data_IF_519102601340
#
_entry.id   IF_519102601340
#
_cell.length_a   1.000
_cell.length_b   1.000
_cell.length_c   1.000
_cell.angle_alpha   90.00
_cell.angle_beta   90.00
_cell.angle_gamma   90.00
#
_symmetry.space_group_name_H-M   'P 1'
#
loop_
_entity.id
_entity.type
_entity.pdbx_description
1 polymer ?
#
# COMPACT_ATOMS: atom_id res chain seq x y z
N UNK A 1 -68.34 7.22 13.90
CA UNK A 1 -68.47 7.14 15.40
C UNK A 1 -67.88 5.86 15.77
N UNK A 2 -67.45 6.43 17.00
CA UNK A 2 -66.55 5.64 18.03
C UNK A 2 -65.22 5.29 18.15
N UNK A 3 -64.46 5.34 18.54
CA UNK A 3 -64.03 6.35 20.14
C UNK A 3 -62.63 5.80 20.45
N UNK A 4 -61.60 6.27 20.34
CA UNK A 4 -60.26 6.76 21.30
C UNK A 4 -60.32 6.09 22.59
N UNK A 5 -59.34 4.74 22.48
CA UNK A 5 -58.17 4.89 23.98
C UNK A 5 -57.67 3.91 23.89
N UNK A 6 -56.41 3.47 24.69
CA UNK A 6 -55.87 4.62 25.16
C UNK A 6 -54.19 4.13 25.14
N UNK A 7 -53.09 4.82 25.07
CA UNK A 7 -51.58 5.03 25.60
C UNK A 7 -50.95 4.75 26.67
N UNK A 8 -50.54 3.40 27.07
CA UNK A 8 -49.78 4.00 28.22
C UNK A 8 -48.61 4.88 28.62
N UNK A 9 -48.36 5.42 29.55
CA UNK A 9 -47.29 6.24 29.37
C UNK A 9 -45.96 5.64 29.43
N UNK A 10 -44.82 5.82 29.18
CA UNK A 10 -43.44 5.81 29.32
C UNK A 10 -43.03 6.10 30.72
N UNK A 11 -42.83 5.00 31.68
CA UNK A 11 -41.90 5.29 33.29
C UNK A 11 -40.47 5.85 32.92
N UNK A 12 -40.04 6.91 33.02
CA UNK A 12 -38.53 7.46 33.15
C UNK A 12 -37.88 6.79 34.13
N UNK A 13 -36.85 6.25 33.63
CA UNK A 13 -35.56 5.66 34.16
C UNK A 13 -34.49 6.90 34.57
N UNK A 14 -34.60 7.54 35.46
CA UNK A 14 -33.73 8.49 35.88
C UNK A 14 -32.96 7.72 37.33
N UNK A 15 -31.22 7.98 36.94
CA UNK A 15 -30.27 6.98 37.74
C UNK A 15 -29.10 7.45 36.94
N UNK A 16 -29.01 8.45 36.91
CA UNK A 16 -27.44 9.00 36.45
C UNK A 16 -26.70 9.29 37.96
N UNK A 17 -26.03 8.31 38.96
CA UNK A 17 -25.23 8.37 39.75
C UNK A 17 -23.81 8.60 38.81
N UNK A 18 -23.02 10.18 39.23
CA UNK A 18 -21.96 10.46 39.31
C UNK A 18 -21.40 10.20 40.28
N UNK A 19 -20.19 9.25 40.26
CA UNK A 19 -19.14 8.94 41.25
C UNK A 19 -17.97 9.66 40.73
N UNK A 20 -18.22 10.94 41.14
CA UNK A 20 -16.99 11.68 41.52
C UNK A 20 -15.61 11.66 42.87
N UNK A 21 -14.99 10.74 42.19
CA UNK A 21 -14.19 10.45 42.68
C UNK A 21 -12.66 11.73 43.37
N UNK A 22 -13.20 12.37 44.42
CA UNK A 22 -12.36 13.54 45.00
C UNK A 22 -10.84 13.12 45.10
N UNK A 23 -9.93 13.15 44.07
CA UNK A 23 -8.11 13.22 44.31
C UNK A 23 -8.11 14.42 44.96
N UNK A 24 -8.51 14.19 46.36
CA UNK A 24 -7.94 15.00 47.37
C UNK A 24 -7.57 14.46 49.09
N UNK A 25 -6.98 13.35 49.39
CA UNK A 25 -6.68 12.94 50.35
C UNK A 25 -6.13 11.83 50.36
N UNK A 26 -4.68 11.94 49.68
CA UNK A 26 -3.43 10.78 49.78
C UNK A 26 -1.93 11.70 50.17
N UNK A 27 -1.98 12.20 50.99
CA UNK A 27 -0.76 13.36 51.55
C UNK A 27 -1.02 13.54 52.62
N UNK A 28 -0.25 12.50 53.36
CA UNK A 28 0.25 12.13 55.07
C UNK A 28 -0.30 10.87 55.49
N UNK A 29 0.31 9.59 54.76
CA UNK A 29 1.02 8.46 55.81
C UNK A 29 2.52 8.09 55.65
N UNK A 30 2.55 7.82 56.81
CA UNK A 30 4.31 7.50 56.77
C UNK A 30 4.61 6.08 56.31
N UNK A 31 5.71 5.73 55.53
CA UNK A 31 6.18 4.52 54.92
C UNK A 31 6.44 3.63 55.74
N UNK A 32 5.21 2.28 55.73
CA UNK A 32 5.61 0.75 56.36
C UNK A 32 4.45 0.35 55.38
N UNK A 33 4.91 -0.06 54.07
CA UNK A 33 4.42 -1.32 53.97
C UNK A 33 4.64 -1.53 52.00
N UNK A 34 6.15 -2.49 51.57
CA UNK A 34 6.17 -2.61 50.61
C UNK A 34 5.59 -3.52 49.73
N UNK A 35 3.93 -3.77 50.43
CA UNK A 35 3.02 -3.92 49.54
C UNK A 35 2.14 -3.40 48.95
N UNK A 36 2.34 -2.08 49.36
CA UNK A 36 1.19 -1.44 48.52
C UNK A 36 1.84 -0.98 47.00
N UNK A 37 3.18 -0.63 47.12
CA UNK A 37 3.54 -0.34 45.76
C UNK A 37 3.33 -0.68 44.71
N UNK A 38 3.29 -2.22 44.73
CA UNK A 38 2.90 -3.02 43.73
C UNK A 38 1.21 -3.18 43.18
N UNK A 39 0.49 -2.68 44.31
CA UNK A 39 -1.17 -2.48 43.69
C UNK A 39 -1.09 -0.89 43.07
N UNK A 40 -0.49 0.03 43.47
CA UNK A 40 -0.58 1.21 43.49
C UNK A 40 -0.13 1.41 41.63
N UNK A 41 1.30 0.44 41.25
CA UNK A 41 1.96 0.64 40.18
C UNK A 41 0.66 -0.49 39.05
N UNK A 42 0.77 -1.39 39.31
CA UNK A 42 -0.44 -1.70 38.45
C UNK A 42 -1.40 -1.41 38.42
N UNK A 43 -2.67 -0.37 39.20
CA UNK A 43 -3.50 0.39 39.25
C UNK A 43 -3.34 1.08 38.13
N UNK A 44 -1.69 2.10 37.74
CA UNK A 44 -1.37 3.10 37.06
C UNK A 44 -1.67 2.76 36.34
N UNK A 45 -0.78 1.19 35.77
CA UNK A 45 -0.35 0.81 34.55
C UNK A 45 -1.92 0.30 33.68
N UNK A 46 -3.02 -0.77 34.70
CA UNK A 46 -4.33 -0.79 34.31
C UNK A 46 -5.02 0.59 33.99
N UNK A 47 -4.47 2.01 34.67
CA UNK A 47 -5.49 3.25 33.98
C UNK A 47 -4.85 3.44 32.82
N UNK A 48 -3.31 3.52 32.46
CA UNK A 48 -3.06 3.96 31.45
C UNK A 48 -3.06 3.04 30.13
N UNK A 49 -3.48 1.34 30.49
CA UNK A 49 -4.04 0.98 29.78
C UNK A 49 -5.39 0.75 29.37
N UNK A 50 -6.25 1.15 29.66
CA UNK A 50 -7.48 1.76 29.81
C UNK A 50 -8.19 2.95 29.21
N UNK A 51 -6.58 3.58 28.76
CA UNK A 51 -6.91 5.25 28.42
C UNK A 51 -6.97 5.02 26.63
N UNK A 52 -7.81 5.78 26.23
CA UNK A 52 -7.96 5.93 24.59
C UNK A 52 -6.89 6.39 23.91
N UNK A 53 -5.76 6.00 23.77
CA UNK A 53 -5.36 7.00 22.58
C UNK A 53 -5.43 7.39 21.35
N UNK A 54 -4.80 8.57 21.09
CA UNK A 54 -5.26 8.93 19.35
C UNK A 54 -4.49 8.40 18.94
N UNK A 55 -4.92 8.27 17.01
CA UNK A 55 -4.67 7.01 16.12
C UNK A 55 -3.76 7.15 15.62
N UNK A 56 -3.03 8.90 15.84
CA UNK A 56 -1.49 9.35 15.59
C UNK A 56 -0.37 8.60 16.55
N UNK A 57 -0.66 8.40 17.43
CA UNK A 57 0.40 7.76 18.94
C UNK A 57 0.01 6.46 18.70
N UNK A 58 -1.08 5.88 18.50
CA UNK A 58 -1.12 4.79 17.89
C UNK A 58 -0.40 4.05 17.11
N UNK A 59 -0.93 4.64 15.50
CA UNK A 59 0.86 4.74 14.46
C UNK A 59 1.47 4.50 14.64
N UNK A 60 2.27 5.50 15.51
CA UNK A 60 3.82 6.03 15.67
C UNK A 60 4.45 4.70 16.86
N UNK A 61 3.48 4.25 17.96
CA UNK A 61 4.12 2.70 18.99
C UNK A 61 4.17 1.70 17.94
N UNK A 62 3.20 1.80 17.18
CA UNK A 62 3.36 0.39 15.92
C UNK A 62 4.39 0.36 15.57
N UNK A 63 4.70 1.23 14.97
CA UNK A 63 5.96 1.02 14.16
C UNK A 63 7.18 1.64 14.71
N UNK A 64 6.85 2.22 16.12
CA UNK A 64 8.43 2.19 16.38
C UNK A 64 8.67 0.72 16.83
N UNK A 65 7.81 0.09 17.32
CA UNK A 65 7.53 -1.25 18.12
C UNK A 65 8.25 -2.50 17.25
N UNK A 66 7.96 -2.09 15.82
CA UNK A 66 8.01 -2.96 14.38
C UNK A 66 9.38 -3.00 14.00
N UNK A 67 10.38 -3.61 13.33
CA UNK A 67 12.16 -3.74 12.81
C UNK A 67 11.76 -4.11 11.45
N UNK A 68 12.29 -3.29 10.68
CA UNK A 68 12.68 -4.24 9.15
C UNK A 68 13.35 -5.79 9.26
N UNK A 69 12.99 -6.41 8.57
CA UNK A 69 13.38 -7.57 8.45
C UNK A 69 14.30 -7.94 8.02
N UNK A 70 14.88 -8.78 7.82
CA UNK A 70 16.29 -9.13 7.20
C UNK A 70 16.25 -9.06 5.56
N UNK A 71 17.32 -8.56 4.69
CA UNK A 71 17.56 -8.53 3.11
C UNK A 71 17.22 -9.79 3.05
N UNK A 72 17.22 -9.84 1.54
CA UNK A 72 17.01 -11.63 0.65
C UNK A 72 17.64 -10.67 -0.85
N UNK A 73 18.61 -11.51 -1.10
CA UNK A 73 18.54 -11.39 -2.93
C UNK A 73 17.37 -12.00 -3.24
N UNK A 74 16.88 -11.64 -4.56
CA UNK A 74 15.95 -12.32 -5.27
C UNK A 74 16.00 -11.92 -7.01
N UNK A 75 15.72 -13.21 -7.76
CA UNK A 75 15.83 -12.91 -8.85
C UNK A 75 14.61 -11.41 -9.78
N UNK A 76 15.79 -11.20 -10.57
CA UNK A 76 14.75 -9.93 -10.74
C UNK A 76 13.01 -9.79 -11.09
N UNK A 77 12.80 -11.05 -11.99
CA UNK A 77 11.28 -11.91 -12.06
C UNK A 77 10.39 -11.72 -10.90
N UNK A 78 11.38 -11.81 -9.80
CA UNK A 78 10.65 -11.95 -8.20
C UNK A 78 10.58 -11.09 -7.56
N UNK A 79 10.71 -9.49 -7.73
CA UNK A 79 10.79 -8.68 -7.40
C UNK A 79 9.85 -7.79 -7.16
N UNK A 80 9.04 -7.81 -7.91
CA UNK A 80 7.88 -6.84 -8.07
C UNK A 80 7.08 -6.70 -6.94
N UNK A 81 6.98 -5.54 -6.46
CA UNK A 81 5.95 -5.78 -5.23
C UNK A 81 6.98 -4.97 -3.78
N UNK A 82 8.32 -5.97 -3.94
CA UNK A 82 9.40 -6.01 -2.99
C UNK A 82 9.94 -4.11 -2.58
N UNK A 83 10.78 -3.92 -1.84
CA UNK A 83 11.37 -2.65 -1.15
C UNK A 83 12.83 -2.87 -2.13
N UNK A 84 13.50 -1.96 -2.90
CA UNK A 84 14.97 -1.99 -2.59
C UNK A 84 15.83 -2.18 -1.35
N UNK A 85 16.64 -2.65 -1.07
CA UNK A 85 17.39 -2.48 0.21
C UNK A 85 18.82 -2.00 -0.21
N UNK A 86 19.08 -1.42 -0.87
CA UNK A 86 19.85 -0.65 -1.75
C UNK A 86 20.10 -0.07 -2.70
N UNK A 87 20.86 1.33 -3.13
CA UNK A 87 20.18 2.45 -4.43
C UNK A 87 21.04 1.32 -5.76
N UNK A 88 20.50 1.67 -6.72
CA UNK A 88 20.83 1.05 -8.15
C UNK A 88 21.02 1.94 -9.00
N UNK A 89 22.06 2.63 -9.53
CA UNK A 89 22.51 3.09 -10.63
C UNK A 89 22.68 2.63 -12.47
N UNK A 90 22.63 3.16 -13.20
CA UNK A 90 23.05 3.04 -14.52
C UNK A 90 23.98 1.90 -14.68
N UNK A 91 24.67 1.06 -14.94
CA UNK A 91 25.43 0.59 -15.33
C UNK A 91 26.05 0.50 -16.97
N UNK A 92 24.69 0.73 -17.81
CA UNK A 92 24.95 1.38 -18.94
C UNK A 92 24.11 2.12 -19.26
N UNK A 93 24.51 3.20 -20.36
CA UNK A 93 23.68 4.12 -20.80
C UNK A 93 22.67 3.39 -21.57
N UNK A 94 21.30 4.20 -22.13
CA UNK A 94 20.64 3.66 -22.68
C UNK A 94 20.00 4.53 -23.74
N UNK A 95 20.04 4.57 -25.24
CA UNK A 95 20.52 3.29 -25.96
C UNK A 95 21.92 3.19 -25.24
N UNK A 96 22.43 2.19 -25.55
CA UNK A 96 24.08 1.56 -25.31
C UNK A 96 25.01 2.13 -26.75
N UNK A 97 24.58 2.23 -27.78
CA UNK A 97 24.73 3.07 -28.68
C UNK A 97 24.01 3.87 -29.28
N UNK A 98 24.38 4.39 -30.48
CA UNK A 98 23.65 5.12 -31.41
C UNK A 98 22.82 4.37 -32.62
N UNK A 99 21.81 4.82 -32.34
CA UNK A 99 21.15 3.60 -33.40
C UNK A 99 19.79 4.36 -34.02
N UNK A 100 19.39 3.98 -35.08
CA UNK A 100 17.95 4.34 -35.77
C UNK A 100 16.58 4.16 -35.07
N UNK A 101 16.31 5.23 -35.25
CA UNK A 101 14.46 5.31 -34.85
C UNK A 101 13.71 4.81 -35.44
N UNK A 102 13.87 4.99 -37.09
CA UNK A 102 13.27 4.36 -38.01
C UNK A 102 13.56 3.30 -38.81
N UNK A 103 12.90 2.44 -39.73
CA UNK A 103 13.44 1.71 -40.95
C UNK A 103 13.68 2.49 -41.81
N UNK A 104 15.25 2.63 -42.36
CA UNK A 104 15.60 2.96 -43.54
C UNK A 104 16.49 3.14 -44.27
N UNK A 105 17.10 4.56 -44.27
CA UNK A 105 18.70 4.35 -44.61
C UNK A 105 19.34 5.67 -43.89
N UNK A 106 21.01 4.74 -43.44
CA UNK A 106 21.72 5.70 -43.57
C UNK A 106 22.58 6.60 -43.39
N UNK A 107 22.84 7.96 -43.76
CA UNK A 107 22.99 8.49 -44.86
C UNK A 107 24.09 9.78 -44.17
N UNK A 108 24.62 10.85 -45.30
CA UNK A 108 25.14 12.01 -44.68
C UNK A 108 24.67 12.95 -45.68
N UNK A 109 23.76 13.19 -44.65
CA UNK A 109 22.83 14.29 -44.65
C UNK A 109 23.08 15.56 -45.80
N UNK A 110 24.54 15.77 -45.34
CA UNK A 110 25.14 17.08 -46.68
C UNK A 110 24.89 17.20 -47.81
N UNK A 111 24.69 15.38 -47.89
CA UNK A 111 24.66 14.99 -49.78
C UNK A 111 22.96 14.23 -50.05
N UNK A 112 22.23 14.84 -48.55
CA UNK A 112 21.00 14.59 -49.04
C UNK A 112 19.74 15.56 -49.18
N UNK A 113 19.82 15.84 -50.22
CA UNK A 113 18.54 16.99 -50.90
C UNK A 113 17.56 16.30 -52.07
N UNK A 114 16.01 16.95 -51.72
CA UNK A 114 15.27 16.61 -52.52
C UNK A 114 15.51 16.21 -53.98
N UNK A 115 15.71 15.12 -54.60
CA UNK A 115 15.62 14.72 -55.99
C UNK A 115 16.90 13.90 -56.30
N UNK A 116 18.35 14.07 -55.25
CA UNK A 116 19.35 13.58 -54.87
C UNK A 116 19.42 12.11 -54.89
N UNK A 117 20.25 11.24 -56.10
CA UNK A 117 20.37 9.75 -55.85
C UNK A 117 21.77 9.61 -55.08
N UNK A 118 20.99 8.40 -54.29
CA UNK A 118 22.50 7.70 -53.28
C UNK A 118 22.74 6.34 -53.70
N UNK A 119 23.69 5.86 -53.97
CA UNK A 119 24.08 4.84 -54.11
C UNK A 119 23.61 3.77 -52.52
N UNK A 120 22.89 2.36 -52.94
CA UNK A 120 22.80 1.80 -51.35
C UNK A 120 24.33 0.99 -52.11
N UNK A 121 24.96 0.99 -50.66
CA UNK A 121 26.12 0.21 -50.41
C UNK A 121 26.23 -1.30 -49.48
N UNK A 122 25.01 -1.92 -48.58
CA UNK A 122 25.26 -2.51 -47.79
C UNK A 122 23.75 -2.54 -47.11
N UNK A 123 23.54 -2.85 -46.04
CA UNK A 123 22.52 -3.03 -45.08
C UNK A 123 23.19 -3.42 -43.57
N UNK A 124 22.33 -2.70 -42.27
CA UNK A 124 22.83 -2.75 -41.06
C UNK A 124 21.68 -3.08 -40.81
N UNK A 125 21.80 -4.50 -39.67
CA UNK A 125 20.35 -5.00 -38.86
C UNK A 125 20.58 -4.45 -37.59
N UNK A 126 19.62 -4.78 -37.04
CA UNK A 126 19.50 -4.75 -35.34
C UNK A 126 20.23 -6.02 -34.99
N UNK A 127 20.70 -5.59 -33.70
CA UNK A 127 21.49 -6.98 -33.14
C UNK A 127 23.04 -7.29 -33.29
N UNK A 128 23.41 -6.75 -34.84
CA UNK A 128 24.81 -7.46 -35.42
C UNK A 128 25.35 -6.02 -35.77
N UNK A 129 26.35 -5.73 -35.15
CA UNK A 129 27.24 -4.42 -35.55
C UNK A 129 28.30 -4.82 -36.86
N UNK A 130 27.66 -4.60 -38.08
CA UNK A 130 28.20 -4.92 -39.31
C UNK A 130 29.87 -3.85 -39.47
N UNK A 131 30.03 -2.77 -38.58
CA UNK A 131 30.80 -2.07 -39.01
C UNK A 131 31.12 -1.45 -40.18
N UNK A 132 30.01 -1.26 -40.81
CA UNK A 132 29.90 -0.41 -42.15
C UNK A 132 30.31 0.84 -42.26
N UNK A 133 30.66 1.38 -42.77
CA UNK A 133 31.32 2.85 -42.93
C UNK A 133 30.55 3.50 -44.31
N UNK A 134 30.34 4.91 -44.38
CA UNK A 134 29.56 5.58 -45.22
C UNK A 134 29.89 6.40 -45.71
N UNK A 135 30.16 6.98 -47.26
CA UNK A 135 30.91 8.51 -47.58
C UNK A 135 29.45 9.24 -48.17
N UNK A 136 29.48 10.45 -48.56
CA UNK A 136 28.52 11.20 -49.45
C UNK A 136 28.60 10.57 -50.75
N UNK A 137 27.06 10.36 -51.03
CA UNK A 137 26.40 10.01 -52.52
C UNK A 137 26.15 8.43 -51.79
N UNK A 138 26.46 7.96 -51.15
CA UNK A 138 26.27 6.87 -50.21
C UNK A 138 25.27 6.36 -49.52
N UNK A 139 24.29 5.61 -49.31
CA UNK A 139 23.28 4.69 -48.54
C UNK A 139 23.28 3.21 -48.04
N UNK A 140 23.17 3.23 -46.58
CA UNK A 140 23.06 1.73 -46.26
C UNK A 140 22.14 1.50 -45.49
N UNK A 141 21.29 0.43 -46.31
CA UNK A 141 20.13 0.17 -45.45
C UNK A 141 20.14 -0.16 -43.91
N UNK A 142 18.99 0.61 -43.23
CA UNK A 142 19.28 0.31 -41.85
C UNK A 142 17.63 -0.16 -41.05
N UNK A 143 17.68 -0.67 -40.06
CA UNK A 143 16.25 -1.27 -39.43
C UNK A 143 16.56 -0.55 -38.22
N UNK A 144 15.28 -0.06 -37.55
CA UNK A 144 14.98 0.60 -36.01
C UNK A 144 15.53 -0.21 -35.12
N UNK A 145 16.57 0.43 -34.14
CA UNK A 145 17.49 -0.16 -33.08
C UNK A 145 18.50 -0.91 -33.72
N UNK A 146 19.37 -0.41 -35.09
CA UNK A 146 20.47 -1.16 -35.63
C UNK A 146 21.43 0.05 -35.13
N UNK A 147 22.79 -0.38 -35.52
CA UNK A 147 23.89 0.82 -35.24
C UNK A 147 24.11 1.32 -36.12
N UNK A 148 24.21 3.11 -35.73
CA UNK A 148 24.52 3.63 -36.97
C UNK A 148 25.47 3.65 -37.62
N UNK A 149 26.29 3.46 -38.79
CA UNK A 149 26.96 3.33 -39.73
C UNK A 149 28.27 4.64 -39.33
N UNK A 150 29.46 3.70 -39.43
CA UNK A 150 30.35 4.98 -39.18
C UNK A 150 30.45 6.03 -40.18
N UNK A 151 29.97 7.12 -40.35
CA UNK A 151 30.44 8.63 -41.53
C UNK A 151 28.74 8.88 -41.55
N UNK A 152 27.65 7.94 -41.04
CA UNK A 152 26.25 8.62 -40.96
C UNK A 152 26.26 9.65 -40.02
N UNK A 153 25.39 10.46 -40.58
CA UNK A 153 25.40 11.25 -39.32
C UNK A 153 23.51 11.63 -39.03
N UNK A 154 22.69 11.39 -40.17
CA UNK A 154 21.12 11.04 -40.50
C UNK A 154 21.07 9.68 -41.17
N UNK A 155 19.47 9.34 -40.67
CA UNK A 155 18.57 8.60 -41.52
C UNK A 155 17.34 8.85 -41.83
N UNK A 156 17.09 8.47 -43.37
CA UNK A 156 15.99 8.80 -43.96
C UNK A 156 14.68 7.59 -43.71
N UNK A 157 13.53 7.70 -43.57
CA UNK A 157 12.52 7.04 -43.50
C UNK A 157 12.46 6.28 -44.87
N UNK A 158 12.50 5.30 -45.34
CA UNK A 158 12.25 4.18 -46.47
C UNK A 158 10.97 4.95 -47.04
N UNK A 159 9.72 5.40 -46.57
CA UNK A 159 8.63 6.16 -46.95
C UNK A 159 9.22 7.62 -47.56
N UNK A 160 10.10 8.18 -47.25
CA UNK A 160 10.70 9.58 -48.24
C UNK A 160 11.97 9.01 -48.91
N UNK A 161 11.83 7.38 -49.57
CA UNK A 161 12.94 7.31 -50.70
C UNK A 161 12.37 6.37 -51.69
N UNK A 162 12.88 6.76 -52.75
CA UNK A 162 12.04 6.34 -53.75
C UNK A 162 13.23 4.99 -54.34
N UNK A 163 13.21 3.80 -54.24
CA UNK A 163 14.13 2.53 -54.87
C UNK A 163 13.94 2.10 -56.03
N UNK A 164 15.47 2.35 -56.98
CA UNK A 164 15.22 1.81 -58.19
C UNK A 164 16.89 0.54 -58.56
N UNK A 165 16.37 -0.20 -57.72
CA UNK A 165 17.82 -1.03 -58.09
C UNK A 165 18.90 -1.01 -56.42
N UNK A 166 19.57 -1.10 -56.96
CA UNK A 166 20.66 -0.11 -56.14
C UNK A 166 20.95 1.08 -55.94
N UNK A 167 20.09 1.73 -55.85
CA UNK A 167 19.93 3.08 -56.23
C UNK A 167 18.56 3.62 -55.59
N UNK A 168 19.06 4.99 -54.57
CA UNK A 168 17.68 5.47 -54.27
C UNK A 168 17.78 7.24 -54.33
N UNK A 169 16.11 7.31 -54.48
CA UNK A 169 15.94 8.80 -54.82
C UNK A 169 15.64 9.52 -53.64
N UNK A 170 15.99 10.50 -52.89
CA UNK A 170 15.84 10.98 -51.68
C UNK A 170 14.73 11.62 -52.23
N UNK A 171 13.32 11.59 -51.55
CA UNK A 171 12.34 12.24 -51.77
C UNK A 171 12.17 13.97 -50.73
N UNK A 172 13.18 14.12 -49.70
CA UNK A 172 12.64 15.05 -48.87
C UNK A 172 13.99 15.47 -48.52
N UNK A 173 13.94 16.98 -47.87
CA UNK A 173 15.50 17.27 -47.31
C UNK A 173 15.88 16.75 -45.89
N UNK A 174 16.72 15.84 -45.67
CA UNK A 174 17.17 15.97 -44.62
C UNK A 174 17.97 16.47 -43.91
N UNK A 175 17.91 16.40 -42.55
CA UNK A 175 18.99 17.34 -41.68
C UNK A 175 19.56 16.42 -40.71
N UNK A 176 20.37 16.76 -40.14
CA UNK A 176 21.62 16.38 -39.42
C UNK A 176 21.04 15.71 -38.17
N UNK A 177 21.23 14.59 -37.65
CA UNK A 177 20.66 14.14 -36.28
C UNK A 177 19.46 13.20 -36.77
N UNK A 178 19.06 13.31 -38.15
CA UNK A 178 17.47 13.10 -38.32
C UNK A 178 17.44 11.45 -37.75
N UNK A 179 16.06 10.95 -37.18
CA UNK A 179 16.12 10.10 -37.10
C UNK A 179 17.30 8.89 -35.94
N UNK A 180 18.05 9.73 -35.50
CA UNK A 180 19.11 8.91 -34.87
C UNK A 180 18.60 9.18 -33.24
N UNK A 181 18.67 7.84 -32.56
CA UNK A 181 18.73 8.26 -31.34
C UNK A 181 19.88 8.05 -30.63
N UNK A 182 20.71 8.93 -29.89
CA UNK A 182 22.14 9.03 -29.59
C UNK A 182 21.76 8.11 -28.22
N UNK A 183 23.66 7.84 -27.88
CA UNK A 183 23.97 7.04 -27.06
C UNK A 183 23.51 7.71 -25.52
N UNK A 184 22.64 7.36 -24.91
CA UNK A 184 22.62 7.66 -23.59
C UNK A 184 21.37 8.66 -23.53
N UNK A 185 20.96 8.83 -24.56
CA UNK A 185 19.28 9.89 -24.92
C UNK A 185 17.97 10.02 -23.28
N UNK A 186 18.06 8.59 -23.19
CA UNK A 186 17.01 8.38 -22.20
C UNK A 186 17.69 8.16 -20.84
N UNK A 187 19.09 7.79 -20.67
CA UNK A 187 19.57 7.53 -19.26
C UNK A 187 20.90 7.04 -19.87
N UNK A 188 21.53 8.24 -18.41
CA UNK A 188 22.74 8.56 -18.29
C UNK A 188 23.58 7.21 -17.53
N UNK A 189 24.64 6.39 -17.78
CA UNK A 189 25.67 5.85 -17.02
C UNK A 189 25.93 6.38 -15.79
N UNK A 190 25.81 5.81 -14.46
CA UNK A 190 25.98 6.25 -13.31
C UNK A 190 24.58 6.93 -13.04
N UNK A 191 23.86 7.46 -13.84
CA UNK A 191 22.50 8.17 -12.76
C UNK A 191 21.50 7.11 -12.20
N UNK A 192 20.97 7.31 -11.01
CA UNK A 192 20.20 6.95 -10.06
C UNK A 192 19.01 6.00 -10.95
N UNK A 193 18.33 4.76 -11.17
CA UNK A 193 17.51 4.30 -11.13
C UNK A 193 16.35 3.45 -10.60
N UNK A 194 16.55 3.03 -8.93
CA UNK A 194 15.90 3.20 -7.88
C UNK A 194 16.66 3.41 -6.92
N UNK A 195 16.24 3.97 -5.99
CA UNK A 195 16.78 4.49 -4.59
C UNK A 195 16.46 3.42 -3.30
N UNK A 196 17.55 3.16 -2.15
CA UNK A 196 16.82 2.26 -1.07
C UNK A 196 15.54 2.63 -0.98
N UNK A 197 15.13 1.51 -0.05
CA UNK A 197 13.53 1.86 0.36
C UNK A 197 12.15 2.04 -0.20
N UNK A 198 12.22 2.23 -2.39
CA UNK A 198 11.49 2.76 -3.29
C UNK A 198 11.02 0.99 -3.35
N UNK A 199 9.73 1.04 -3.95
CA UNK A 199 9.17 -0.10 -4.40
C UNK A 199 9.57 -0.64 -5.81
N UNK A 200 9.83 -1.67 -6.39
CA UNK A 200 9.85 -2.14 -7.20
C UNK A 200 8.33 -2.12 -7.78
N UNK A 201 8.58 -1.61 -9.38
CA UNK A 201 7.42 -1.67 -9.70
C UNK A 201 7.75 -2.52 -11.29
N UNK A 202 6.80 -2.63 -12.17
CA UNK A 202 7.18 -3.43 -13.17
C UNK A 202 7.90 -2.52 -14.29
N UNK A 203 7.71 -1.10 -14.57
CA UNK A 203 8.82 -0.47 -15.34
C UNK A 203 10.11 -0.50 -14.80
N UNK A 204 10.53 -0.55 -13.19
CA UNK A 204 11.22 -0.67 -12.86
C UNK A 204 11.85 -1.59 -12.32
N UNK A 205 11.81 -2.62 -12.61
CA UNK A 205 11.97 -3.88 -12.80
C UNK A 205 12.51 -4.43 -14.40
N UNK A 206 11.70 -3.67 -15.17
CA UNK A 206 12.45 -3.86 -16.74
C UNK A 206 13.28 -2.91 -16.82
N UNK A 207 13.64 -2.05 -16.19
CA UNK A 207 14.73 -0.82 -16.30
C UNK A 207 15.67 -1.51 -15.53
N UNK A 208 15.80 -2.08 -14.60
CA UNK A 208 17.27 -3.23 -13.85
C UNK A 208 17.11 -4.24 -14.73
N UNK A 209 16.35 -4.84 -15.27
CA UNK A 209 16.80 -5.99 -16.34
C UNK A 209 17.57 -5.65 -17.53
N UNK A 210 17.23 -4.28 -18.15
CA UNK A 210 17.49 -3.95 -19.33
C UNK A 210 18.93 -2.93 -18.95
N UNK A 211 19.43 -2.81 -17.80
CA UNK A 211 20.91 -3.06 -17.00
C UNK A 211 21.54 -3.84 -16.71
N UNK A 212 21.10 -4.93 -17.50
CA UNK A 212 22.11 -6.79 -17.03
C UNK A 212 21.62 -7.28 -15.33
N UNK A 213 20.81 -6.39 -14.17
CA UNK A 213 20.75 -6.63 -13.26
C UNK A 213 19.79 -8.36 -13.29
N UNK A 214 20.57 -9.69 -13.17
CA UNK A 214 19.79 -10.79 -12.94
C UNK A 214 18.89 -10.79 -11.28
N UNK A 215 19.63 -10.39 -10.59
CA UNK A 215 18.93 -10.39 -8.80
C UNK A 215 19.11 -9.13 -8.31
N UNK A 216 18.02 -8.92 -7.47
CA UNK A 216 18.07 -7.27 -6.46
C UNK A 216 18.13 -8.21 -5.12
N UNK A 217 18.82 -7.11 -4.46
CA UNK A 217 19.04 -6.94 -3.20
C UNK A 217 17.28 -5.96 -2.22
N UNK A 218 16.35 -6.91 -1.75
CA UNK A 218 15.19 -6.46 -1.44
C UNK A 218 15.27 -6.65 0.04
N UNK A 219 14.03 -5.76 0.97
CA UNK A 219 13.85 -6.40 2.19
C UNK A 219 12.91 -7.66 2.64
N UNK A 220 12.72 -7.83 3.49
CA UNK A 220 12.46 -9.08 4.53
C UNK A 220 11.12 -9.33 3.57
N UNK A 221 10.88 -10.56 4.16
CA UNK A 221 9.48 -11.02 3.71
C UNK A 221 8.23 -11.23 4.87
N UNK A 222 7.72 -10.63 4.55
CA UNK A 222 6.60 -10.29 5.95
C UNK A 222 5.38 -12.06 5.50
N UNK A 223 5.44 -12.56 6.36
CA UNK A 223 4.37 -13.53 6.32
C UNK A 223 3.01 -13.23 7.40
N UNK A 224 1.89 -13.57 7.33
CA UNK A 224 0.90 -12.66 8.21
C UNK A 224 -0.36 -14.45 8.01
N UNK A 225 -0.84 -14.78 9.77
CA UNK A 225 -1.42 -15.23 9.73
C UNK A 225 -2.87 -14.57 9.79
N UNK A 226 -3.92 -14.71 9.87
CA UNK A 226 -5.47 -14.17 9.59
C UNK A 226 -6.01 -15.12 10.76
N UNK A 227 -7.13 -14.82 11.81
CA UNK A 227 -7.73 -15.99 12.18
C UNK A 227 -9.12 -15.09 12.25
N UNK A 228 -10.04 -15.18 12.28
CA UNK A 228 -11.48 -14.86 12.19
C UNK A 228 -12.10 -15.40 13.63
N UNK A 229 -13.42 -14.41 14.62
CA UNK A 229 -13.43 -14.97 15.06
C UNK A 229 -15.03 -14.90 15.47
N UNK A 230 -15.78 -16.28 15.83
CA UNK A 230 -17.30 -15.89 15.94
C UNK A 230 -18.24 -16.92 15.82
N UNK A 231 -18.98 -17.37 16.64
CA UNK A 231 -19.79 -18.19 15.83
C UNK A 231 -21.24 -18.10 14.81
N UNK A 232 -20.95 -17.27 14.72
CA UNK A 232 -22.11 -16.66 13.81
C UNK A 232 -21.59 -16.63 12.59
N UNK A 233 -20.29 -17.13 12.16
CA UNK A 233 -19.76 -16.71 10.92
C UNK A 233 -19.35 -18.04 10.14
N UNK A 234 -19.78 -18.16 8.78
CA UNK A 234 -19.68 -19.50 8.44
C UNK A 234 -18.72 -19.39 6.67
N UNK A 235 -17.91 -20.36 6.56
CA UNK A 235 -17.45 -20.12 5.63
C UNK A 235 -18.06 -20.42 3.59
N UNK A 236 -17.45 -19.03 3.55
CA UNK A 236 -18.12 -19.08 1.66
C UNK A 236 -18.27 -20.43 0.94
N UNK A 237 -19.56 -20.50 0.56
CA UNK A 237 -19.99 -21.67 -0.52
C UNK A 237 -21.03 -22.69 0.78
N UNK A 238 -20.60 -22.60 1.97
CA UNK A 238 -21.70 -23.18 2.78
C UNK A 238 -23.26 -22.44 2.82
N UNK A 239 -23.98 -23.38 3.53
CA UNK A 239 -25.67 -23.14 3.72
C UNK A 239 -25.73 -22.32 4.86
N UNK A 240 -25.96 -21.09 5.24
CA UNK A 240 -26.40 -20.09 6.42
C UNK A 240 -27.55 -20.74 6.82
N UNK A 241 -27.30 -20.76 8.20
CA UNK A 241 -28.67 -20.80 9.17
C UNK A 241 -28.90 -19.24 9.43
N UNK A 242 -30.12 -19.35 9.63
CA UNK A 242 -30.68 -18.17 11.19
C UNK A 242 -29.70 -17.45 12.01
N UNK A 243 -29.40 -16.41 12.35
CA UNK A 243 -28.24 -15.79 12.93
C UNK A 243 -27.25 -15.88 12.56
N UNK A 244 -26.71 -16.47 11.11
CA UNK A 244 -25.36 -16.39 10.93
C UNK A 244 -24.94 -15.80 9.85
N UNK A 245 -23.70 -15.44 9.33
CA UNK A 245 -23.70 -14.75 8.51
C UNK A 245 -22.48 -15.07 7.43
N UNK A 246 -21.76 -14.53 6.28
CA UNK A 246 -20.18 -15.35 5.99
C UNK A 246 -19.12 -14.60 6.58
N UNK A 247 -18.10 -14.97 6.37
CA UNK A 247 -17.01 -14.28 6.93
C UNK A 247 -16.76 -13.80 5.77
N UNK A 248 -16.70 -12.19 5.45
CA UNK A 248 -16.35 -11.59 5.01
C UNK A 248 -15.43 -10.92 5.12
N UNK A 249 -14.57 -10.81 6.37
CA UNK A 249 -13.46 -10.06 7.16
C UNK A 249 -12.01 -11.03 7.07
N UNK A 250 -12.29 -12.54 6.82
CA UNK A 250 -11.09 -13.02 6.48
C UNK A 250 -10.35 -13.05 4.94
N UNK A 251 -11.27 -13.12 3.80
CA UNK A 251 -11.34 -12.44 2.81
C UNK A 251 -10.80 -11.04 2.02
N UNK A 252 -11.08 -10.22 3.01
CA UNK A 252 -10.77 -8.83 3.14
C UNK A 252 -9.61 -8.35 3.31
N UNK A 253 -9.05 -8.94 4.77
CA UNK A 253 -7.79 -8.93 5.25
C UNK A 253 -6.77 -9.31 4.18
N UNK A 254 -6.99 -11.12 3.85
CA UNK A 254 -6.33 -12.00 3.07
C UNK A 254 -5.79 -11.01 1.67
N UNK A 255 -6.63 -10.36 1.18
CA UNK A 255 -6.55 -9.52 -0.21
C UNK A 255 -5.60 -8.08 0.66
N UNK A 256 -6.03 -7.55 1.20
CA UNK A 256 -5.41 -6.31 1.96
C UNK A 256 -3.69 -6.78 2.69
N UNK A 257 -3.58 -7.95 2.89
CA UNK A 257 -2.31 -8.57 3.26
C UNK A 257 -1.17 -8.74 1.75
N UNK A 258 -2.37 -9.42 0.83
CA UNK A 258 -1.33 -9.34 -0.33
C UNK A 258 -1.00 -8.21 -1.29
N UNK A 259 -1.14 -7.27 -0.92
CA UNK A 259 -1.96 -6.45 -1.43
C UNK A 259 -0.66 -5.37 -1.26
N UNK A 260 -0.53 -5.32 0.18
CA UNK A 260 0.83 -5.06 0.37
C UNK A 260 2.44 -5.34 0.14
N UNK A 261 2.08 -6.63 -0.18
CA UNK A 261 3.54 -7.01 -0.57
C UNK A 261 4.01 -8.76 0.24
N UNK A 262 2.53 -9.00 1.21
CA UNK A 262 3.31 -9.93 1.82
C UNK A 262 2.76 -10.93 1.84
N UNK A 263 3.07 -12.09 2.33
CA UNK A 263 2.51 -13.66 1.99
C UNK A 263 1.24 -13.96 2.98
N UNK A 264 0.60 -14.15 3.34
CA UNK A 264 -1.03 -14.92 3.77
C UNK A 264 -0.79 -16.19 4.09
N UNK A 265 0.30 -16.35 4.84
CA UNK A 265 0.53 -17.70 5.14
C UNK A 265 -0.39 -18.57 6.00
N UNK A 266 -1.52 -18.55 6.73
CA UNK A 266 -2.72 -19.12 6.79
C UNK A 266 -3.69 -18.51 6.90
N UNK A 267 -4.93 -18.37 7.14
CA UNK A 267 -6.34 -17.78 6.93
C UNK A 267 -7.57 -19.56 7.84
N UNK A 268 -7.52 -18.68 8.61
CA UNK A 268 -8.38 -19.82 9.40
C UNK A 268 -9.66 -18.68 10.17
N UNK A 269 -10.84 -19.92 10.57
CA UNK A 269 -11.63 -19.53 11.28
C UNK A 269 -11.87 -20.49 12.45
N UNK A 270 -12.35 -19.73 13.40
CA UNK A 270 -11.83 -20.38 14.87
C UNK A 270 -13.41 -19.49 15.93
N UNK A 271 -14.25 -20.31 16.43
CA UNK A 271 -15.50 -20.30 17.26
C UNK A 271 -15.00 -19.79 18.49
N UNK A 272 -16.03 -19.11 19.12
CA UNK A 272 -15.50 -18.49 20.20
C UNK A 272 -15.35 -19.87 21.47
N UNK A 273 -14.61 -20.34 21.07
CA UNK A 273 -13.96 -21.78 22.11
C UNK A 273 -12.63 -21.24 22.45
N UNK A 274 -12.55 -21.10 23.49
CA UNK A 274 -10.95 -20.76 24.45
C UNK A 274 -9.84 -21.53 24.15
N UNK A 275 -9.54 -23.47 24.28
CA UNK A 275 -8.41 -24.00 23.53
C UNK A 275 -8.45 -23.81 21.95
N UNK A 276 -9.64 -23.58 21.29
CA UNK A 276 -9.74 -23.71 19.87
C UNK A 276 -8.69 -22.72 19.46
N UNK A 277 -9.18 -21.04 19.92
CA UNK A 277 -8.47 -20.04 20.10
C UNK A 277 -7.00 -19.77 20.52
N UNK A 278 -6.81 -20.61 21.68
CA UNK A 278 -5.49 -20.56 21.99
C UNK A 278 -4.33 -21.24 21.40
N UNK A 279 -5.10 -22.27 20.40
CA UNK A 279 -4.36 -23.19 19.34
C UNK A 279 -3.91 -22.36 18.28
N UNK A 280 -5.02 -21.59 17.60
CA UNK A 280 -5.49 -20.87 16.45
C UNK A 280 -3.77 -19.59 17.02
N UNK A 281 -4.47 -18.82 18.12
CA UNK A 281 -3.34 -18.19 18.53
C UNK A 281 -1.71 -18.56 18.48
N UNK A 282 -1.99 -19.57 18.80
CA UNK A 282 -0.43 -20.46 19.12
C UNK A 282 -0.06 -20.59 17.74
N UNK A 283 -0.39 -21.50 16.63
CA UNK A 283 -0.04 -21.37 15.29
C UNK A 283 0.73 -20.19 14.91
N UNK A 284 -0.72 -19.38 14.87
CA UNK A 284 -0.29 -17.88 14.03
C UNK A 284 0.84 -17.35 14.26
N UNK A 285 1.04 -17.12 15.71
CA UNK A 285 2.38 -16.72 16.38
C UNK A 285 3.89 -16.90 15.56
N UNK A 286 4.09 -17.99 14.89
CA UNK A 286 5.12 -18.24 13.93
C UNK A 286 5.13 -17.46 12.92
N UNK A 287 4.50 -16.96 13.05
CA UNK A 287 4.39 -15.53 11.83
C UNK A 287 5.38 -14.71 12.18
N UNK A 288 5.71 -13.52 11.31
CA UNK A 288 6.06 -12.13 11.91
C UNK A 288 4.73 -11.04 12.04
N UNK A 289 3.44 -11.74 11.71
CA UNK A 289 2.20 -10.79 11.92
C UNK A 289 0.98 -11.71 12.42
N UNK A 290 0.40 -11.51 13.58
CA UNK A 290 -0.76 -11.62 13.38
C UNK A 290 -1.85 -11.06 13.57
N UNK A 291 -3.23 -11.40 12.64
CA UNK A 291 -4.31 -10.56 12.81
C UNK A 291 -5.57 -11.47 12.93
N UNK A 292 -6.23 -11.14 14.20
CA UNK A 292 -7.13 -11.63 14.30
C UNK A 292 -8.76 -10.06 14.29
N UNK A 293 -9.58 -11.10 13.55
CA UNK A 293 -10.58 -10.28 13.36
C UNK A 293 -12.15 -10.98 14.30
N UNK A 294 -12.64 -10.13 15.53
CA UNK A 294 -13.88 -10.45 15.89
C UNK A 294 -12.72 -10.35 17.34
N UNK A 295 -13.74 -11.03 18.63
CA UNK A 295 -13.39 -11.47 19.95
C UNK A 295 -12.87 -9.89 20.23
N UNK A 296 -12.51 -8.54 19.74
CA UNK A 296 -11.64 -7.56 20.48
C UNK A 296 -12.78 -6.97 20.81
N UNK A 297 -13.40 -6.78 22.02
CA UNK A 297 -14.65 -6.15 21.94
C UNK A 297 -14.68 -5.63 23.45
N UNK A 298 -14.93 -4.82 24.12
CA UNK A 298 -14.82 -3.68 25.47
C UNK A 298 -15.90 -4.51 26.34
N UNK A 299 -16.07 -5.64 26.59
CA UNK A 299 -16.67 -6.84 27.44
C UNK A 299 -15.25 -7.52 28.07
N UNK A 300 -16.22 -7.68 29.78
CA UNK A 300 -15.26 -8.21 30.68
C UNK A 300 -14.75 -9.75 30.24
N UNK A 301 -15.40 -10.31 29.27
CA UNK A 301 -15.17 -11.87 28.47
C UNK A 301 -14.46 -11.89 27.29
N UNK A 302 -13.35 -11.00 26.69
CA UNK A 302 -12.34 -10.85 25.74
C UNK A 302 -11.70 -11.65 25.88
N UNK A 303 -12.61 -13.07 25.32
CA UNK A 303 -11.45 -14.23 24.60
C UNK A 303 -10.30 -14.39 24.06
N UNK A 304 -10.32 -13.41 23.36
CA UNK A 304 -8.89 -13.02 22.45
C UNK A 304 -7.95 -12.71 23.40
N UNK A 305 -8.34 -11.84 24.15
CA UNK A 305 -7.32 -10.66 25.10
C UNK A 305 -6.88 -11.85 26.27
N UNK A 306 -7.55 -12.83 26.73
CA UNK A 306 -7.34 -13.75 27.50
C UNK A 306 -6.46 -15.36 27.28
N UNK A 307 -6.76 -15.43 25.64
CA UNK A 307 -6.06 -16.11 25.07
C UNK A 307 -4.26 -15.26 24.76
N UNK A 308 -4.50 -14.57 24.56
CA UNK A 308 -2.81 -13.82 24.18
C UNK A 308 -2.54 -13.60 25.32
N UNK A 309 -3.27 -13.28 26.61
CA UNK A 309 -2.62 -12.86 27.93
C UNK A 309 -1.82 -14.53 28.38
N UNK A 310 -2.49 -15.31 28.32
CA UNK A 310 -2.30 -16.98 28.24
C UNK A 310 -0.40 -17.06 27.71
N UNK A 311 -0.56 -16.61 26.37
CA UNK A 311 0.49 -17.14 25.97
C UNK A 311 1.75 -16.06 25.85
N UNK A 312 1.50 -15.20 26.95
CA UNK A 312 2.75 -14.10 27.60
C UNK A 312 2.36 -12.95 26.38
N UNK A 313 1.86 -12.65 26.10
CA UNK A 313 1.80 -11.57 25.03
C UNK A 313 1.55 -9.82 25.91
N UNK A 314 2.41 -8.90 24.98
CA UNK A 314 2.74 -8.25 25.60
C UNK A 314 2.00 -6.94 24.92
N UNK A 315 0.63 -6.47 25.56
CA UNK A 315 -0.09 -5.54 25.05
C UNK A 315 0.09 -3.91 25.47
N UNK A 316 0.15 -3.62 24.19
CA UNK A 316 0.82 -1.85 24.44
C UNK A 316 -0.28 -0.90 24.33
N UNK A 317 -1.43 -1.45 23.03
CA UNK A 317 -2.54 -0.61 22.79
C UNK A 317 -4.16 -1.35 22.85
N UNK A 318 -4.86 -1.11 23.74
CA UNK A 318 -6.27 -1.93 24.16
C UNK A 318 -7.51 -0.87 22.86
N UNK A 319 -7.54 0.30 22.96
CA UNK A 319 -8.49 0.97 22.31
C UNK A 319 -7.65 2.43 21.56
N UNK A 320 -8.36 2.55 20.25
CA UNK A 320 -7.94 4.01 19.47
C UNK A 320 -8.74 5.06 19.51
N UNK A 321 -8.37 6.06 19.44
CA UNK A 321 -10.16 7.09 19.43
C UNK A 321 -10.48 7.36 17.82
N UNK A 322 -10.62 6.17 17.03
CA UNK A 322 -11.10 5.97 15.69
C UNK A 322 -12.11 5.65 15.82
N UNK A 323 -12.86 6.39 14.46
CA UNK A 323 -13.60 6.17 13.58
C UNK A 323 -14.19 5.77 12.13
N UNK A 324 -14.47 4.86 11.63
CA UNK A 324 -14.69 3.63 12.99
C UNK A 324 -13.75 2.96 13.26
N UNK A 325 -13.73 1.72 14.09
CA UNK A 325 -12.30 1.21 14.79
C UNK A 325 -12.24 1.67 16.43
N UNK A 326 -12.73 1.71 16.89
CA UNK A 326 -12.53 1.93 18.46
C UNK A 326 -11.92 0.88 18.91
N UNK A 327 -12.33 -0.37 19.29
CA UNK A 327 -11.63 -1.57 19.61
C UNK A 327 -10.92 -1.67 18.63
N UNK A 328 -9.59 -2.05 19.15
CA UNK A 328 -8.22 -2.35 18.51
C UNK A 328 -7.59 -2.96 19.39
N UNK A 329 -6.66 -4.18 19.06
CA UNK A 329 -5.56 -4.32 19.82
C UNK A 329 -4.40 -4.02 19.19
N UNK A 330 -2.98 -3.76 19.80
CA UNK A 330 -2.09 -4.49 19.56
C UNK A 330 -1.23 -4.32 20.48
N UNK A 331 -0.04 -5.88 20.11
CA UNK A 331 0.99 -6.04 21.19
C UNK A 331 1.96 -7.19 20.30
N UNK A 332 2.44 -7.53 21.31
CA UNK A 332 3.79 -8.68 20.18
C UNK A 332 3.82 -10.01 21.97
N UNK A 333 3.40 -11.25 20.70
CA UNK A 333 4.62 -12.68 21.41
C UNK A 333 5.10 -12.71 20.64
N UNK A 334 6.76 -12.46 21.29
CA UNK A 334 7.88 -13.09 21.18
C UNK A 334 8.12 -11.94 19.96
N UNK A 335 8.38 -12.29 18.93
CA UNK A 335 8.36 -11.54 17.41
C UNK A 335 7.66 -10.96 16.58
N UNK A 336 6.58 -12.25 17.02
CA UNK A 336 5.38 -11.81 16.23
C UNK A 336 4.28 -10.43 16.77
N UNK A 337 4.13 -9.43 15.75
CA UNK A 337 3.30 -8.44 15.95
C UNK A 337 1.81 -8.71 15.90
N UNK A 338 1.34 -8.86 16.99
CA UNK A 338 -0.23 -9.37 17.19
C UNK A 338 -1.35 -7.87 16.70
N UNK A 339 -2.37 -8.16 16.10
CA UNK A 339 -3.38 -7.46 15.74
C UNK A 339 -4.77 -7.20 15.91
N UNK A 340 -5.26 -7.23 17.03
CA UNK A 340 -7.06 -7.36 17.02
C UNK A 340 -7.36 -6.35 16.51
N UNK A 341 -8.34 -6.58 15.50
CA UNK A 341 -9.50 -5.81 14.55
C UNK A 341 -10.96 -5.77 15.01
N UNK A 342 -11.53 -5.21 15.13
CA UNK A 342 -13.22 -5.06 15.31
C UNK A 342 -13.80 -5.93 13.84
N UNK A 343 -14.72 -6.82 14.64
CA UNK A 343 -15.59 -7.74 13.63
C UNK A 343 -16.22 -6.66 12.67
N UNK A 344 -16.70 -5.90 12.82
CA UNK A 344 -17.05 -5.37 11.43
C UNK A 344 -16.25 -4.57 10.13
N UNK A 345 -16.90 -5.08 9.30
CA UNK A 345 -15.97 -5.23 8.12
C UNK A 345 -15.20 -3.66 7.84
N UNK A 346 -15.99 -2.78 7.84
CA UNK A 346 -15.28 -1.56 7.68
C UNK A 346 -14.23 -0.88 8.51
N UNK A 347 -14.40 -1.39 9.80
CA UNK A 347 -13.38 -0.84 11.27
C UNK A 347 -12.18 -1.82 10.61
N UNK A 348 -12.10 -3.07 10.73
CA UNK A 348 -11.42 -4.01 9.98
C UNK A 348 -10.70 -3.24 9.00
N UNK A 349 -11.17 -2.84 7.89
CA UNK A 349 -10.61 -2.41 6.78
C UNK A 349 -9.83 -1.02 7.03
N UNK A 350 -10.06 -0.20 8.07
CA UNK A 350 -9.89 1.38 8.34
C UNK A 350 -8.55 1.23 9.25
N UNK A 351 -8.76 0.19 10.30
CA UNK A 351 -7.64 -0.44 11.02
C UNK A 351 -6.36 -0.92 10.54
N UNK A 352 -6.41 -1.77 9.69
CA UNK A 352 -5.87 -2.66 9.08
C UNK A 352 -5.25 -1.15 8.37
N UNK A 353 -5.54 -0.15 7.55
CA UNK A 353 -4.70 0.51 6.31
C UNK A 353 -4.06 1.36 7.47
N UNK A 354 -4.89 2.00 8.62
CA UNK A 354 -3.70 3.00 9.19
C UNK A 354 -2.52 2.19 10.33
N UNK A 355 -3.14 1.01 10.70
CA UNK A 355 -1.95 0.31 11.87
C UNK A 355 -1.17 -0.69 11.21
N UNK A 356 -2.05 -1.94 10.45
CA UNK A 356 -1.26 -3.34 10.15
C UNK A 356 -0.81 -2.81 8.72
N UNK A 357 -0.83 -2.65 7.66
CA UNK A 357 -0.56 -1.64 6.62
C UNK A 357 0.87 -1.42 6.77
N UNK A 358 1.18 0.22 7.47
CA UNK A 358 2.05 0.41 8.15
C UNK A 358 3.71 -0.43 8.95
N UNK A 359 2.85 -0.99 9.19
CA UNK A 359 3.75 -2.03 9.78
C UNK A 359 4.23 -3.29 9.33
N UNK A 360 3.43 -3.91 8.03
CA UNK A 360 4.12 -4.73 7.38
C UNK A 360 4.98 -3.66 6.56
N UNK A 361 4.63 -2.76 5.73
CA UNK A 361 5.66 -2.06 4.88
C UNK A 361 6.86 -1.64 5.39
N UNK A 362 7.16 -1.31 6.94
CA UNK A 362 8.45 -1.22 7.23
C UNK A 362 9.26 -2.42 7.50
N UNK A 363 8.54 -3.33 8.02
CA UNK A 363 9.05 -4.80 8.11
C UNK A 363 9.55 -5.03 6.80
N UNK A 364 8.87 -5.11 5.99
CA UNK A 364 9.49 -4.84 4.69
C UNK A 364 10.46 -3.83 3.93
N UNK A 365 10.78 -3.10 4.58
CA UNK A 365 12.00 -2.06 4.28
C UNK A 365 11.60 -0.85 3.66
N UNK A 366 10.29 -0.29 3.55
CA UNK A 366 9.75 1.03 3.34
C UNK A 366 10.02 1.90 4.40
N UNK A 367 10.11 3.33 3.70
CA UNK A 367 10.43 4.77 4.38
C UNK A 367 8.94 5.30 4.56
N UNK A 368 8.61 5.28 3.48
CA UNK A 368 7.58 5.88 3.07
C UNK A 368 6.00 4.97 3.19
N UNK A 369 4.95 5.28 4.92
CA UNK A 369 4.48 3.56 5.24
C UNK A 369 3.01 4.54 4.78
N UNK A 370 2.43 5.87 5.10
CA UNK A 370 0.67 6.08 4.76
C UNK A 370 0.55 6.21 3.59
N UNK A 371 -0.93 5.88 2.99
CA UNK A 371 -1.10 5.91 1.85
C UNK A 371 -1.28 7.25 1.27
N UNK A 372 -1.24 6.87 -0.52
CA UNK A 372 -0.46 8.07 -1.10
C UNK A 372 -1.77 9.25 -0.71
N UNK A 373 -1.49 10.66 -0.44
CA UNK A 373 -2.57 11.70 -0.10
C UNK A 373 -2.53 12.75 -1.62
N UNK A 374 -4.08 12.91 -1.57
CA UNK A 374 -4.27 13.85 -3.43
C UNK A 374 -4.79 15.31 -2.74
N UNK A 375 -5.12 15.72 -3.00
CA UNK A 375 -5.89 17.44 -2.96
C UNK A 375 -7.63 16.72 -3.99
N UNK A 376 -8.74 17.21 -2.77
CA UNK A 376 -9.64 16.73 -3.58
C UNK A 376 -10.85 18.13 -3.30
N UNK A 377 -11.90 18.30 -3.70
CA UNK A 377 -12.71 19.31 -3.66
C UNK A 377 -13.65 19.02 -2.57
N UNK A 378 -14.51 19.06 -1.63
CA UNK A 378 -15.51 18.67 -1.07
C UNK A 378 -16.96 19.25 -2.01
N UNK A 379 -17.39 17.26 -2.13
CA UNK A 379 -18.90 17.80 -2.93
C UNK A 379 -19.48 18.01 -1.80
N UNK A 380 -20.18 17.86 -0.93
CA UNK A 380 -21.09 18.16 0.13
C UNK A 380 -20.42 18.45 1.86
N UNK A 381 -21.36 19.61 2.45
CA UNK A 381 -21.02 19.85 4.08
C UNK A 381 -20.47 18.59 5.12
N UNK A 382 -19.43 18.74 5.46
CA UNK A 382 -19.22 16.87 6.32
C UNK A 382 -18.85 17.90 7.89
N UNK A 383 -19.40 16.88 8.83
CA UNK A 383 -18.98 17.19 10.13
C UNK A 383 -19.13 16.28 10.50
N UNK A 384 -17.54 16.33 11.89
CA UNK A 384 -17.72 15.29 12.72
C UNK A 384 -17.76 15.99 14.17
N UNK A 385 -19.08 15.71 14.78
CA UNK A 385 -19.56 16.16 16.02
C UNK A 385 -18.89 15.81 17.04
N UNK A 386 -18.12 14.16 16.73
CA UNK A 386 -18.06 13.21 17.64
C UNK A 386 -16.04 13.62 18.28
N UNK A 387 -15.92 13.24 19.32
CA UNK A 387 -14.58 13.05 20.17
C UNK A 387 -13.11 12.15 19.65
N UNK A 388 -13.65 11.66 18.14
CA UNK A 388 -12.63 10.68 17.86
C UNK A 388 -12.49 11.22 15.95
N UNK A 389 -11.37 10.93 15.67
CA UNK A 389 -11.00 11.06 14.39
C UNK A 389 -11.80 10.10 13.45
N UNK A 390 -12.40 10.75 12.62
CA UNK A 390 -13.35 10.15 11.33
C UNK A 390 -13.11 9.96 10.23
N UNK A 391 -12.52 8.43 10.01
CA UNK A 391 -12.46 8.26 8.27
C UNK A 391 -13.85 8.28 7.53
N UNK A 392 -14.24 8.86 6.79
CA UNK A 392 -15.14 8.81 5.56
C UNK A 392 -14.88 8.52 4.47
N UNK A 393 -15.86 7.20 4.13
CA UNK A 393 -15.51 6.61 3.06
C UNK A 393 -16.07 7.12 1.88
N UNK A 394 -15.18 7.02 0.58
CA UNK A 394 -15.97 8.09 -0.63
C UNK A 394 -15.54 7.65 -1.94
N UNK A 395 -15.74 8.18 -2.73
CA UNK A 395 -15.36 8.11 -4.26
C UNK A 395 -14.59 9.34 -4.65
N UNK A 396 -13.58 9.47 -4.87
CA UNK A 396 -12.73 10.35 -5.72
C UNK A 396 -12.64 10.44 -6.94
N UNK A 397 -13.51 11.53 -7.88
CA UNK A 397 -13.51 11.21 -9.26
C UNK A 397 -13.23 13.01 -10.10
N UNK A 398 -13.34 13.29 -10.99
CA UNK A 398 -12.61 14.17 -10.92
C UNK A 398 -12.37 15.56 -10.54
N UNK A 399 -11.06 15.36 -9.26
CA UNK A 399 -10.66 16.09 -8.61
C UNK A 399 -11.83 16.38 -7.51
N UNK A 400 -12.39 16.07 -7.06
CA UNK A 400 -13.94 16.00 -5.95
C UNK A 400 -14.30 14.73 -5.38
N UNK A 401 -14.16 14.76 -4.12
CA UNK A 401 -14.84 13.67 -2.89
C UNK A 401 -15.84 13.99 -2.61
N UNK A 402 -16.52 12.59 -2.96
CA UNK A 402 -18.23 12.32 -2.56
C UNK A 402 -18.21 11.60 -1.56
N UNK A 403 -18.51 11.52 0.05
CA UNK A 403 -19.09 9.96 0.94
C UNK A 403 -20.02 9.28 0.03
N UNK A 404 -19.25 8.05 -0.03
CA UNK A 404 -20.07 6.77 -0.84
C UNK A 404 -21.37 5.94 0.68
N UNK A 405 -22.15 5.61 0.03
CA UNK A 405 -23.02 4.96 0.83
C UNK A 405 -23.51 5.18 2.46
N UNK A 406 -23.87 4.86 3.45
CA UNK A 406 -23.63 4.67 4.79
C UNK A 406 -23.18 4.19 5.64
N UNK A 407 -22.26 5.43 6.07
CA UNK A 407 -20.32 5.42 6.76
C UNK A 407 -20.68 4.49 8.18
N UNK A 408 -21.57 3.70 8.44
CA UNK A 408 -21.89 2.86 9.20
C UNK A 408 -20.73 1.79 9.20
N UNK A 409 -20.14 1.41 10.48
CA UNK A 409 -19.07 0.25 10.37
C UNK A 409 -19.25 -1.21 10.11
N UNK A 410 -20.05 -1.09 9.43
CA UNK A 410 -20.88 -2.85 8.79
C UNK A 410 -21.13 -2.72 7.52
N UNK A 411 -21.23 -1.37 6.96
CA UNK A 411 -22.33 -1.14 5.46
C UNK A 411 -20.72 -1.76 4.68
N UNK A 412 -20.22 -2.55 3.97
CA UNK A 412 -19.61 -3.11 3.03
C UNK A 412 -19.70 -2.35 2.07
N UNK A 413 -21.11 -2.43 1.48
CA UNK A 413 -21.40 -2.17 0.37
C UNK A 413 -20.54 -0.82 -0.30
N UNK A 414 -20.97 0.15 0.69
CA UNK A 414 -20.49 1.76 0.39
C UNK A 414 -18.96 1.74 0.43
N UNK A 415 -18.50 0.07 1.20
CA UNK A 415 -16.55 0.33 1.03
C UNK A 415 -16.25 -0.14 -0.36
N UNK A 416 -16.94 -1.06 -1.03
CA UNK A 416 -16.67 -1.75 -2.27
C UNK A 416 -17.35 -0.60 -2.73
N UNK A 417 -17.89 0.48 -3.25
CA UNK A 417 -18.16 1.64 -4.31
C UNK A 417 -16.89 2.69 -3.90
N UNK A 418 -16.32 2.14 -2.98
CA UNK A 418 -15.57 3.88 -2.72
C UNK A 418 -14.04 3.31 -3.23
N UNK A 419 -13.02 4.38 -3.40
CA UNK A 419 -11.55 4.62 -3.84
C UNK A 419 -10.67 5.59 -2.96
N UNK A 420 -11.45 6.08 -1.93
CA UNK A 420 -10.14 7.01 -1.48
C UNK A 420 -10.97 7.30 0.27
N UNK A 421 -10.40 7.33 1.23
CA UNK A 421 -10.80 7.87 2.23
C UNK A 421 -10.66 9.38 2.64
N UNK A 422 -11.68 10.21 3.65
CA UNK A 422 -10.93 11.21 3.80
C UNK A 422 -11.24 11.13 5.60
N UNK A 423 -10.18 12.01 6.14
CA UNK A 423 -9.97 11.73 7.53
C UNK A 423 -10.40 13.64 8.26
N UNK A 424 -11.47 13.39 9.09
CA UNK A 424 -11.60 14.36 9.56
C UNK A 424 -11.02 14.56 10.92
N UNK A 425 -10.67 15.55 11.81
CA UNK A 425 -10.38 15.46 12.79
C UNK A 425 -11.74 15.51 14.05
N UNK A 426 -11.54 15.51 15.31
CA UNK A 426 -12.89 15.87 16.35
C UNK A 426 -13.17 17.39 16.08
N UNK A 427 -14.51 17.35 16.23
CA UNK A 427 -14.94 18.92 16.08
C UNK A 427 -14.76 19.09 14.90
N UNK A 428 -14.52 18.84 13.88
CA UNK A 428 -14.10 19.73 12.26
C UNK A 428 -15.20 19.40 11.71
N UNK A 429 -15.92 20.71 11.06
CA UNK A 429 -16.56 20.89 10.14
C UNK A 429 -15.59 21.58 8.52
N UNK A 430 -16.30 20.89 7.48
CA UNK A 430 -15.87 21.27 5.78
C UNK A 430 -16.86 21.42 5.56
N UNK A 431 -17.05 22.62 4.61
CA UNK A 431 -18.15 22.93 3.60
C UNK A 431 -17.98 22.68 2.28
N UNK A 432 -18.98 22.18 1.28
CA UNK A 432 -18.77 22.12 0.10
C UNK A 432 -18.14 22.96 -0.60
N UNK A 433 -17.15 22.14 -1.97
CA UNK A 433 -15.91 23.04 -1.98
C UNK A 433 -14.55 23.51 -1.70
N UNK A 434 -14.60 23.24 -0.44
CA UNK A 434 -13.83 23.39 -0.06
C UNK A 434 -11.94 21.48 -0.48
N UNK A 435 -10.89 22.58 -0.50
CA UNK A 435 -10.18 21.75 -0.76
C UNK A 435 -9.64 20.72 0.50
N UNK A 436 -9.77 19.55 0.70
CA UNK A 436 -9.13 18.39 1.63
C UNK A 436 -8.12 17.55 1.06
N UNK A 437 -7.23 16.93 2.41
CA UNK A 437 -6.59 15.75 1.53
C UNK A 437 -7.15 14.08 1.93
N UNK A 438 -7.46 13.59 0.23
CA UNK A 438 -8.07 12.10 0.07
C UNK A 438 -7.07 11.52 0.48
N UNK A 439 -6.96 10.28 1.12
CA UNK A 439 -5.92 9.09 1.11
C UNK A 439 -6.61 7.77 0.36
N UNK A 440 -5.67 7.78 -1.41
CA UNK A 440 -6.58 7.29 -2.18
C UNK A 440 -6.04 5.54 -1.50
N UNK A 441 -6.93 4.94 -1.64
CA UNK A 441 -7.21 3.23 -1.48
C UNK A 441 -6.59 2.43 -2.21
N UNK A 442 -6.16 3.33 -3.62
CA UNK A 442 -5.72 2.05 -5.22
C UNK A 442 -4.25 3.45 -5.62
#
# INVERSE_FOLDING_TARGET
MGSLRDAPQARGYRGKQRISLRIADCQHRPASCARDFIGVANCRLLIEMMAMISEEEAGKRIVETVRPLPVRKLPITKSLGCFAAEDHFARLPLPTFDNSAMDGYAVVASSCKKGQRLRVTGEQPAGVDRRLRISRGEAIRIFTGAPVPAGADAVIMQEDVTRHGEEIIVNVDVETGEFIRRRGCDLAEGQMILAKSERIRAATAALLASQGFADVTVGGQVNAAIISTGDELVKQGEKIQQGQIYDSNSVLLDALVRRCGAVSDSVEHCGDERESLLEAVKRGTKNQILIISGGVSVGEHDLVKDALRGLGAQIDIWRVAIKPGKPFLFGKIGECAVFGLPGNPVSAFVTFLQFVRPAILKMMGATSLGLPKVPAKLAVDLTNDGDRAHYLRGKLEHGRFNPVGRQESHALFGLSQSNALLRLAPGEKVQCGALVQVELLE
#
